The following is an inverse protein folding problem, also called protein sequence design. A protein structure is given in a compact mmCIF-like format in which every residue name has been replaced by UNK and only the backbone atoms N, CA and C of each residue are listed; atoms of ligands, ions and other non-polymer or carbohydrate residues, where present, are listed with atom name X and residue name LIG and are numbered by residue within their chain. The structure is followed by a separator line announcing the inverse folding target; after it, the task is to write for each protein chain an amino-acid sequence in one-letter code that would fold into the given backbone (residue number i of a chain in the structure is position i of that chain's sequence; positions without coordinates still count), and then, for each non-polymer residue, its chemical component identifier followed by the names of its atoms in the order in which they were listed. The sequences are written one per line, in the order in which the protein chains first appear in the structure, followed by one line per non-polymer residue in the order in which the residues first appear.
data_IF_476071222808
#
_entry.id   IF_476071222808
#
_cell.length_a   1.000
_cell.length_b   1.000
_cell.length_c   1.000
_cell.angle_alpha   90.00
_cell.angle_beta   90.00
_cell.angle_gamma   90.00
#
_symmetry.space_group_name_H-M   'P 1'
#
loop_
_entity.id
_entity.type
_entity.pdbx_description
1 polymer ?
#
# COMPACT_ATOMS: atom_id res chain seq x y z
N UNK A 1 -21.83 -5.43 -45.85
CA UNK A 1 -22.02 -5.10 -44.26
C UNK A 1 -20.42 -6.03 -44.12
N UNK A 2 -19.42 -5.27 -43.08
CA UNK A 2 -18.50 -5.76 -42.93
C UNK A 2 -18.27 -6.40 -41.38
N UNK A 3 -17.07 -7.68 -41.67
CA UNK A 3 -17.26 -8.16 -39.98
C UNK A 3 -16.07 -7.35 -39.54
N UNK A 4 -15.98 -6.51 -39.45
CA UNK A 4 -14.87 -5.69 -38.80
C UNK A 4 -15.37 -4.47 -37.81
N UNK A 5 -16.17 -3.97 -37.65
CA UNK A 5 -16.97 -3.00 -37.01
C UNK A 5 -17.42 -3.41 -35.88
N UNK A 6 -17.93 -4.85 -35.18
CA UNK A 6 -18.52 -5.73 -34.41
C UNK A 6 -17.42 -5.91 -33.15
N UNK A 7 -16.29 -5.53 -33.39
CA UNK A 7 -15.19 -6.12 -32.92
C UNK A 7 -14.52 -5.19 -31.61
N UNK A 8 -14.86 -3.50 -32.05
CA UNK A 8 -13.98 -2.40 -30.88
C UNK A 8 -15.56 -2.22 -30.34
N UNK A 9 -16.57 -1.81 -30.78
CA UNK A 9 -17.39 -1.67 -29.64
C UNK A 9 -18.33 -2.69 -28.63
N UNK A 10 -17.86 -3.70 -28.97
CA UNK A 10 -18.69 -4.89 -28.47
C UNK A 10 -17.19 -5.23 -27.13
N UNK A 11 -15.99 -5.07 -27.52
CA UNK A 11 -14.94 -5.15 -26.50
C UNK A 11 -14.88 -4.03 -25.30
N UNK A 12 -14.63 -2.96 -25.62
CA UNK A 12 -15.07 -1.55 -25.22
C UNK A 12 -16.22 -1.48 -24.28
N UNK A 13 -17.35 -1.95 -24.49
CA UNK A 13 -18.46 -2.16 -23.75
C UNK A 13 -18.56 -3.04 -22.68
N UNK A 14 -17.92 -4.00 -23.17
CA UNK A 14 -17.57 -5.45 -22.29
C UNK A 14 -16.58 -4.61 -21.30
N UNK A 15 -15.35 -4.21 -21.30
CA UNK A 15 -14.84 -3.29 -20.61
C UNK A 15 -15.03 -2.44 -19.29
N UNK A 16 -16.10 -1.91 -19.85
CA UNK A 16 -16.93 -0.91 -19.21
C UNK A 16 -18.01 -1.58 -17.69
N UNK A 17 -18.60 -2.61 -18.48
CA UNK A 17 -19.58 -3.37 -17.96
C UNK A 17 -18.68 -3.89 -16.84
N UNK A 18 -17.81 -4.45 -16.86
CA UNK A 18 -16.82 -5.69 -15.73
C UNK A 18 -16.38 -4.91 -14.95
N UNK A 19 -15.55 -3.45 -15.19
CA UNK A 19 -15.56 -2.33 -14.35
C UNK A 19 -16.38 -1.44 -13.70
N UNK A 20 -17.84 -1.47 -14.18
CA UNK A 20 -18.72 -1.05 -13.17
C UNK A 20 -19.26 -2.24 -12.01
N UNK A 21 -19.12 -3.46 -12.52
CA UNK A 21 -19.57 -4.61 -11.25
C UNK A 21 -18.48 -4.74 -10.52
N UNK A 22 -16.60 -4.20 -11.00
CA UNK A 22 -16.60 -4.24 -10.05
C UNK A 22 -16.29 -3.61 -8.70
N UNK A 23 -16.83 -2.27 -9.31
CA UNK A 23 -16.66 -1.03 -8.41
C UNK A 23 -18.17 -0.79 -7.43
N UNK A 24 -19.06 -1.93 -8.16
CA UNK A 24 -20.08 -2.12 -7.06
C UNK A 24 -20.03 -2.60 -6.55
N UNK A 25 -19.01 -3.79 -6.63
CA UNK A 25 -18.43 -5.05 -5.45
C UNK A 25 -17.64 -4.41 -4.31
N UNK A 26 -16.90 -3.91 -4.91
CA UNK A 26 -16.03 -2.92 -3.77
C UNK A 26 -16.46 -2.04 -3.11
N UNK A 27 -17.52 -0.89 -3.34
CA UNK A 27 -18.55 -0.48 -2.40
C UNK A 27 -18.92 -1.37 -1.62
N UNK A 28 -19.86 -2.41 -2.05
CA UNK A 28 -20.36 -3.37 -1.11
C UNK A 28 -19.72 -3.95 -0.15
N UNK A 29 -18.28 -4.84 -0.90
CA UNK A 29 -17.57 -5.59 0.19
C UNK A 29 -16.32 -4.95 0.76
N UNK A 30 -15.63 -3.91 0.52
CA UNK A 30 -14.58 -3.11 0.20
C UNK A 30 -14.97 -1.94 1.08
N UNK A 31 -16.41 -1.16 1.11
CA UNK A 31 -16.19 0.10 2.18
C UNK A 31 -17.55 -0.41 3.12
N UNK A 32 -18.70 -0.63 2.39
CA UNK A 32 -20.12 -0.61 3.19
C UNK A 32 -20.28 -2.04 4.73
N UNK A 33 -20.01 -2.52 3.84
CA UNK A 33 -20.18 -3.93 4.76
C UNK A 33 -18.74 -4.05 6.22
N UNK A 34 -17.88 -3.43 5.74
CA UNK A 34 -16.94 -2.97 6.78
C UNK A 34 -17.69 -2.02 7.68
N UNK A 35 -17.93 -0.87 7.32
CA UNK A 35 -18.72 0.58 7.95
C UNK A 35 -19.84 -0.78 9.01
N UNK A 36 -20.64 -1.51 8.56
CA UNK A 36 -21.92 -1.92 8.91
C UNK A 36 -21.45 -3.02 9.75
N UNK A 37 -19.82 -3.59 10.05
CA UNK A 37 -19.25 -4.57 10.94
C UNK A 37 -19.13 -3.49 11.97
N UNK A 38 -18.54 -2.51 11.86
CA UNK A 38 -18.30 -1.62 12.48
C UNK A 38 -19.06 -0.95 13.27
N UNK A 39 -20.11 -0.86 12.95
CA UNK A 39 -20.94 0.10 13.35
C UNK A 39 -21.66 -1.37 14.45
N UNK A 40 -21.82 -2.40 13.86
CA UNK A 40 -22.58 -3.30 15.03
C UNK A 40 -21.03 -3.43 16.29
N UNK A 41 -20.16 -3.82 15.84
CA UNK A 41 -18.96 -3.61 17.04
C UNK A 41 -19.44 -2.79 18.18
N UNK A 42 -19.63 -0.93 17.61
CA UNK A 42 -19.87 -0.11 18.47
C UNK A 42 -20.93 -0.48 19.22
N UNK A 43 -22.50 -0.55 18.02
CA UNK A 43 -23.73 -1.43 19.20
C UNK A 43 -23.47 -2.26 20.20
N UNK A 44 -22.55 -3.23 19.68
CA UNK A 44 -22.34 -4.47 20.89
C UNK A 44 -21.55 -3.83 21.91
N UNK A 45 -20.60 -2.64 21.88
CA UNK A 45 -19.90 -2.30 22.95
C UNK A 45 -20.49 -1.16 23.88
N UNK A 46 -21.64 -0.15 22.86
CA UNK A 46 -22.62 0.51 23.87
C UNK A 46 -23.92 -0.17 24.69
N UNK A 47 -23.90 -1.37 23.69
CA UNK A 47 -25.21 -2.36 24.88
C UNK A 47 -24.05 -2.98 25.74
N UNK A 48 -23.37 -3.08 25.92
CA UNK A 48 -22.19 -3.87 26.94
C UNK A 48 -22.12 -2.55 27.90
N UNK A 49 -21.98 -1.59 27.62
CA UNK A 49 -21.57 -0.80 28.68
C UNK A 49 -22.19 -0.47 30.16
N UNK A 50 -23.26 -0.78 30.35
CA UNK A 50 -23.78 -0.67 31.68
C UNK A 50 -23.07 -2.08 32.47
N UNK A 51 -22.90 -3.10 31.91
CA UNK A 51 -21.73 -3.93 32.66
C UNK A 51 -20.40 -3.72 32.65
N UNK A 52 -19.91 -2.86 32.73
CA UNK A 52 -18.47 -2.72 32.50
C UNK A 52 -17.95 -1.78 34.56
N UNK A 53 -16.89 -1.77 34.86
CA UNK A 53 -16.63 -0.78 35.84
C UNK A 53 -16.27 0.49 35.24
N UNK A 54 -16.75 1.29 36.37
CA UNK A 54 -16.36 2.81 36.33
C UNK A 54 -15.19 3.06 35.23
N UNK A 55 -14.29 2.58 35.87
CA UNK A 55 -13.01 2.41 34.91
C UNK A 55 -12.60 1.33 34.22
N UNK A 56 -12.32 1.57 32.88
CA UNK A 56 -11.56 -0.10 32.20
C UNK A 56 -10.24 0.68 32.17
N UNK A 57 -9.03 -0.90 32.12
CA UNK A 57 -8.10 -0.98 31.61
C UNK A 57 -8.58 -0.52 29.99
N UNK A 58 -7.15 0.36 29.60
CA UNK A 58 -6.93 0.67 28.09
C UNK A 58 -6.13 0.63 27.35
N UNK A 59 -4.84 0.37 28.32
CA UNK A 59 -3.27 -0.07 27.73
C UNK A 59 -2.99 -1.11 29.30
N UNK A 60 -1.88 -2.03 28.67
CA UNK A 60 -1.01 -2.95 29.26
C UNK A 60 -0.08 -2.32 29.13
N UNK A 61 0.97 -3.02 29.97
CA UNK A 61 2.63 -3.07 29.89
C UNK A 61 2.86 -4.01 29.46
N UNK A 62 4.49 -4.00 29.23
CA UNK A 62 4.82 -5.05 28.07
C UNK A 62 4.94 -6.78 29.29
N UNK A 63 4.94 -6.44 30.65
CA UNK A 63 4.77 -7.89 31.59
C UNK A 63 3.26 -8.37 31.44
N UNK A 64 2.03 -7.64 30.64
CA UNK A 64 0.67 -8.19 30.03
C UNK A 64 0.17 -7.35 31.81
N UNK A 65 0.21 -6.77 32.01
CA UNK A 65 -0.61 -6.34 33.07
C UNK A 65 -1.02 -4.81 32.98
N UNK A 66 -1.99 -4.21 33.47
CA UNK A 66 -2.70 -2.70 32.83
C UNK A 66 -1.86 -1.88 33.76
N UNK A 67 -1.65 -0.87 32.96
CA UNK A 67 -0.93 0.05 33.81
C UNK A 67 -1.64 1.72 33.21
N UNK A 68 -2.95 1.42 32.06
CA UNK A 68 -3.35 2.41 31.87
C UNK A 68 -4.49 2.31 31.49
N UNK A 69 -5.58 3.05 32.05
CA UNK A 69 -7.37 3.48 32.32
C UNK A 69 -7.97 4.68 31.57
N UNK A 70 -8.95 4.07 31.22
CA UNK A 70 -10.24 5.29 30.75
C UNK A 70 -11.26 5.33 31.30
N UNK A 71 -12.29 6.05 31.00
CA UNK A 71 -13.48 5.81 30.76
C UNK A 71 -14.28 4.92 29.90
N UNK A 72 -15.06 3.96 30.04
CA UNK A 72 -15.64 2.54 29.03
C UNK A 72 -16.36 2.95 28.04
N UNK A 73 -16.58 4.31 27.80
CA UNK A 73 -17.21 5.22 26.55
C UNK A 73 -16.12 5.33 25.75
N UNK A 74 -14.96 5.15 26.11
CA UNK A 74 -13.76 5.57 25.24
C UNK A 74 -13.63 4.41 24.25
N UNK A 75 -13.90 3.17 24.25
CA UNK A 75 -14.10 2.07 23.65
C UNK A 75 -14.95 1.96 22.71
N UNK A 76 -16.36 2.13 22.60
CA UNK A 76 -16.75 2.37 21.24
C UNK A 76 -16.56 3.93 20.29
N UNK A 77 -16.01 4.87 20.74
CA UNK A 77 -15.28 5.91 20.16
C UNK A 77 -14.48 5.48 19.38
N UNK A 78 -13.15 4.93 20.31
CA UNK A 78 -12.04 4.79 19.40
C UNK A 78 -12.02 3.68 18.39
N UNK A 79 -13.32 2.82 18.63
CA UNK A 79 -13.24 1.58 17.57
C UNK A 79 -13.91 1.74 16.23
N UNK A 80 -14.82 2.99 16.19
CA UNK A 80 -15.61 3.83 15.60
C UNK A 80 -15.00 4.61 14.64
N UNK A 81 -13.60 5.55 15.50
CA UNK A 81 -12.82 6.03 14.96
C UNK A 81 -11.57 5.34 14.37
N UNK A 82 -10.99 4.37 14.98
CA UNK A 82 -9.80 3.63 14.17
C UNK A 82 -10.57 3.12 13.07
N UNK A 83 -11.26 2.11 13.46
CA UNK A 83 -11.61 1.14 11.65
C UNK A 83 -12.42 2.38 10.69
N UNK A 84 -13.39 3.65 11.21
CA UNK A 84 -13.89 4.22 10.06
C UNK A 84 -13.04 5.13 9.43
N UNK A 85 -12.00 6.10 9.93
CA UNK A 85 -10.69 6.56 9.26
C UNK A 85 -9.76 5.44 8.73
N UNK A 86 -9.67 4.83 9.06
CA UNK A 86 -8.82 3.89 8.62
C UNK A 86 -9.41 3.32 7.17
N UNK A 87 -10.86 2.81 7.10
CA UNK A 87 -11.52 2.04 5.95
C UNK A 87 -11.83 3.42 5.31
N UNK A 88 -12.05 4.52 5.62
CA UNK A 88 -12.13 5.70 4.80
C UNK A 88 -11.10 6.15 4.10
N UNK A 89 -9.58 6.38 4.55
CA UNK A 89 -8.55 6.94 4.55
C UNK A 89 -8.06 5.89 3.14
N UNK A 90 -8.10 4.62 3.47
CA UNK A 90 -7.56 3.81 2.19
C UNK A 90 -8.69 3.44 1.24
N UNK A 91 -9.82 3.58 1.35
CA UNK A 91 -10.82 3.58 0.05
C UNK A 91 -10.58 5.23 -0.58
N UNK A 92 -10.40 6.24 0.05
CA UNK A 92 -10.50 7.21 -0.38
C UNK A 92 -8.91 7.51 -1.16
N UNK A 93 -7.89 7.06 -0.60
CA UNK A 93 -6.31 7.27 -1.47
C UNK A 93 -7.00 5.90 -2.80
N UNK A 94 -7.22 4.68 -2.26
CA UNK A 94 -7.75 3.86 -3.55
C UNK A 94 -8.64 5.06 -5.08
N UNK A 95 -9.58 5.74 -4.09
CA UNK A 95 -10.78 6.25 -5.74
C UNK A 95 -9.99 7.46 -6.22
N UNK A 96 -9.15 7.95 -5.14
CA UNK A 96 -8.31 9.21 -6.01
C UNK A 96 -7.42 9.02 -6.86
N UNK A 97 -6.35 7.42 -6.75
CA UNK A 97 -5.92 7.03 -7.64
C UNK A 97 -5.99 6.49 -8.89
N UNK A 98 -7.46 6.88 -8.98
CA UNK A 98 -8.34 6.29 -10.42
C UNK A 98 -7.01 6.82 -11.47
N UNK A 99 -6.63 6.26 -12.30
CA UNK A 99 -5.99 6.33 -14.01
C UNK A 99 -7.05 5.87 -14.69
N UNK A 100 -7.03 6.05 -15.61
CA UNK A 100 -7.89 5.85 -16.61
C UNK A 100 -7.76 3.78 -16.87
N UNK A 101 -6.34 3.75 -16.64
CA UNK A 101 -5.29 2.78 -17.05
C UNK A 101 -5.11 1.46 -15.99
N UNK A 102 -4.93 2.52 -14.69
CA UNK A 102 -4.31 1.91 -13.64
C UNK A 102 -5.59 1.40 -12.01
N UNK A 103 -6.28 0.25 -12.16
CA UNK A 103 -6.57 -0.07 -11.17
C UNK A 103 -5.75 -0.11 -9.70
N UNK A 104 -5.69 0.61 -8.79
CA UNK A 104 -5.19 0.07 -7.43
C UNK A 104 -5.96 -1.10 -7.33
N UNK A 105 -5.26 -2.53 -6.82
CA UNK A 105 -6.44 -3.73 -7.06
C UNK A 105 -7.61 -3.53 -6.35
N UNK A 106 -8.42 -3.65 -6.03
CA UNK A 106 -9.39 -3.17 -5.21
C UNK A 106 -9.84 -4.41 -4.82
N UNK A 107 -9.37 -5.44 -5.05
CA UNK A 107 -9.23 -6.79 -3.93
C UNK A 107 -8.48 -6.76 -2.90
N UNK A 108 -7.05 -6.16 -2.84
CA UNK A 108 -6.34 -5.75 -1.91
C UNK A 108 -6.98 -4.92 -0.98
N UNK A 109 -7.64 -3.91 -1.69
CA UNK A 109 -8.39 -3.25 -0.82
C UNK A 109 -9.25 -3.47 -0.06
N UNK A 110 -10.43 -4.10 -0.70
CA UNK A 110 -11.44 -5.08 0.41
C UNK A 110 -10.88 -5.81 1.33
N UNK A 111 -10.01 -6.68 0.52
CA UNK A 111 -9.23 -7.36 1.91
C UNK A 111 -8.47 -6.76 3.07
N UNK A 112 -7.68 -4.90 2.94
CA UNK A 112 -7.52 -4.86 3.77
C UNK A 112 -8.66 -4.40 4.58
N UNK A 113 -9.66 -3.86 4.22
CA UNK A 113 -10.71 -2.98 4.93
C UNK A 113 -11.48 -3.79 5.75
N UNK A 114 -11.46 -5.39 5.21
CA UNK A 114 -12.13 -6.44 6.11
C UNK A 114 -11.51 -6.66 6.73
N UNK A 115 -9.93 -7.17 6.76
CA UNK A 115 -9.12 -7.37 7.62
C UNK A 115 -9.08 -6.35 8.87
N UNK A 116 -9.15 -5.15 8.11
CA UNK A 116 -9.20 -3.61 9.59
C UNK A 116 -10.22 -4.18 10.55
N UNK A 117 -11.60 -4.36 10.34
CA UNK A 117 -12.77 -4.27 11.26
C UNK A 117 -12.72 -5.87 11.60
N UNK A 118 -12.37 -6.36 11.08
CA UNK A 118 -12.26 -7.98 11.47
C UNK A 118 -10.82 -8.29 12.61
N UNK A 119 -9.63 -7.59 12.48
CA UNK A 119 -8.85 -7.52 13.47
C UNK A 119 -9.16 -6.55 14.96
N UNK A 120 -9.07 -5.26 13.87
CA UNK A 120 -9.45 -3.99 15.47
C UNK A 120 -10.80 -4.20 15.98
N UNK A 121 -12.13 -4.19 15.20
CA UNK A 121 -13.18 -4.17 15.78
C UNK A 121 -13.46 -5.97 16.99
N UNK A 122 -12.74 -6.74 16.37
CA UNK A 122 -12.90 -8.14 17.22
C UNK A 122 -11.83 -7.75 18.50
N UNK A 123 -10.73 -7.46 18.42
CA UNK A 123 -9.90 -7.04 19.06
C UNK A 123 -10.20 -5.91 20.17
N UNK A 124 -11.41 -4.97 20.14
CA UNK A 124 -11.74 -3.87 20.91
C UNK A 124 -12.96 -4.06 21.25
N UNK A 125 -13.69 -5.25 20.92
CA UNK A 125 -14.96 -6.24 21.33
C UNK A 125 -14.76 -6.52 22.70
N UNK A 126 -13.14 -7.81 22.09
CA UNK A 126 -12.78 -8.59 22.99
C UNK A 126 -11.84 -7.86 24.13
N UNK A 127 -11.10 -7.13 24.06
CA UNK A 127 -11.32 -5.95 25.41
C UNK A 127 -11.96 -5.14 26.41
N UNK A 128 -13.45 -5.28 25.45
CA UNK A 128 -14.45 -4.98 26.52
C UNK A 128 -15.14 -5.89 27.07
N UNK A 129 -15.05 -6.86 26.29
CA UNK A 129 -15.74 -8.53 26.87
C UNK A 129 -14.98 -8.81 28.46
N UNK A 130 -13.44 -8.76 28.32
CA UNK A 130 -12.84 -9.34 29.10
C UNK A 130 -13.34 -8.45 30.51
N UNK A 131 -13.66 -7.17 30.32
CA UNK A 131 -13.49 -6.23 31.81
C UNK A 131 -15.14 -6.48 32.37
N UNK A 132 -16.04 -7.40 31.29
CA UNK A 132 -17.67 -7.76 32.02
C UNK A 132 -17.74 -7.66 33.07
N UNK A 133 -18.70 -7.27 33.74
CA UNK A 133 -18.90 -7.78 35.52
C UNK A 133 -18.31 -7.64 36.62
N UNK A 134 -16.88 -6.89 36.36
CA UNK A 134 -15.90 -6.89 37.08
C UNK A 134 -16.02 -5.65 38.07
N UNK A 135 -15.57 -5.51 39.31
CA UNK A 135 -15.33 -4.77 40.26
C UNK A 135 -14.53 -3.74 40.30
N UNK A 136 -13.24 -4.15 39.64
CA UNK A 136 -11.99 -3.90 39.55
C UNK A 136 -11.65 -4.10 38.46
N UNK A 137 -11.24 -3.56 37.14
CA UNK A 137 -10.32 -3.58 36.15
C UNK A 137 -8.65 -3.72 36.36
N UNK A 138 -8.26 -3.74 37.26
CA UNK A 138 -6.80 -3.35 37.88
C UNK A 138 -6.11 -4.92 37.64
N UNK A 139 -6.68 -5.93 37.61
CA UNK A 139 -6.37 -7.12 37.78
C UNK A 139 -6.29 -8.04 36.31
N UNK A 140 -7.48 -7.49 35.45
CA UNK A 140 -7.21 -7.68 33.73
C UNK A 140 -6.04 -7.99 33.13
N UNK A 141 -5.31 -9.68 32.97
CA UNK A 141 -4.36 -9.32 32.34
C UNK A 141 -4.66 -9.19 30.69
N UNK A 142 -3.77 -9.08 29.84
CA UNK A 142 -3.77 -9.34 28.27
C UNK A 142 -4.25 -10.04 27.79
N UNK A 143 -5.48 -10.39 26.75
CA UNK A 143 -5.91 -11.47 26.81
C UNK A 143 -5.48 -12.20 25.12
N UNK A 144 -3.90 -12.76 25.43
CA UNK A 144 -2.97 -12.77 23.98
C UNK A 144 -3.30 -13.86 23.39
N UNK A 145 -3.99 -14.78 23.62
CA UNK A 145 -5.11 -15.60 22.94
C UNK A 145 -5.90 -15.28 21.94
N UNK A 146 -6.79 -14.53 22.62
CA UNK A 146 -7.60 -13.42 22.04
C UNK A 146 -7.27 -12.45 21.47
N UNK A 147 -6.02 -12.11 21.34
CA UNK A 147 -5.65 -10.96 20.22
C UNK A 147 -5.05 -12.07 18.77
N UNK A 148 -4.56 -13.01 19.11
CA UNK A 148 -4.12 -14.09 17.99
C UNK A 148 -5.37 -14.45 17.41
N UNK A 149 -6.45 -14.58 18.29
CA UNK A 149 -8.08 -15.61 17.40
C UNK A 149 -8.22 -14.13 16.83
N UNK A 150 -8.24 -12.87 17.03
CA UNK A 150 -8.71 -11.95 16.75
C UNK A 150 -7.90 -11.15 15.42
N UNK A 151 -6.75 -12.11 15.51
CA UNK A 151 -5.87 -11.32 13.99
C UNK A 151 -6.00 -13.16 13.10
N UNK A 152 -6.32 -13.99 13.31
CA UNK A 152 -6.99 -15.16 12.46
C UNK A 152 -8.19 -14.59 11.58
N UNK A 153 -9.33 -14.27 12.69
CA UNK A 153 -10.56 -13.48 12.45
C UNK A 153 -10.38 -12.72 11.27
N UNK A 154 -9.36 -11.71 11.39
CA UNK A 154 -8.92 -10.23 10.42
C UNK A 154 -8.33 -11.03 9.09
N UNK A 155 -7.86 -12.09 9.33
CA UNK A 155 -7.11 -12.98 8.37
C UNK A 155 -8.32 -12.74 7.61
N UNK A 156 -8.81 -14.52 8.42
CA UNK A 156 -10.20 -15.06 7.34
C UNK A 156 -10.88 -14.16 6.28
N UNK A 157 -11.38 -12.80 7.42
CA UNK A 157 -12.17 -12.14 6.55
C UNK A 157 -11.10 -11.19 5.35
N UNK A 158 -10.34 -10.92 5.46
CA UNK A 158 -9.31 -10.21 4.61
C UNK A 158 -9.05 -11.28 3.47
N UNK A 159 -8.97 -12.70 3.63
CA UNK A 159 -9.47 -13.64 2.50
C UNK A 159 -10.69 -13.80 1.77
N UNK A 160 -11.59 -13.58 2.64
CA UNK A 160 -12.98 -13.11 2.21
C UNK A 160 -13.24 -12.10 1.27
N UNK A 161 -12.53 -10.97 1.76
CA UNK A 161 -12.54 -9.20 0.94
C UNK A 161 -11.84 -9.58 0.10
N UNK A 162 -10.75 -10.65 -0.77
CA UNK A 162 -10.02 -10.96 -1.59
C UNK A 162 -10.56 -11.57 -2.21
N UNK A 163 -11.73 -12.77 -2.05
CA UNK A 163 -12.43 -13.31 -2.80
C UNK A 163 -13.32 -12.90 -3.68
N UNK A 164 -14.51 -12.29 -2.75
CA UNK A 164 -15.73 -11.75 -3.32
C UNK A 164 -15.66 -10.18 -3.95
N UNK A 165 -14.56 -9.76 -4.02
CA UNK A 165 -14.09 -8.78 -4.83
C UNK A 165 -13.63 -9.04 -6.55
N UNK A 166 -14.12 -9.16 -7.59
CA UNK A 166 -13.50 -9.45 -8.76
C UNK A 166 -12.00 -8.57 -8.93
N UNK A 167 -11.14 -9.82 -9.79
CA UNK A 167 -10.35 -9.17 -10.72
C UNK A 167 -10.23 -8.32 -11.88
N UNK A 168 -10.27 -7.13 -11.81
CA UNK A 168 -9.86 -6.27 -13.24
C UNK A 168 -8.74 -6.51 -13.16
N UNK A 169 -8.40 -7.48 -14.40
CA UNK A 169 -7.14 -7.28 -15.05
C UNK A 169 -6.86 -5.48 -15.50
N UNK A 170 -5.79 -5.07 -14.86
CA UNK A 170 -5.38 -3.41 -15.48
C UNK A 170 -5.24 -4.26 -17.25
N UNK A 171 -5.14 -3.26 -17.92
CA UNK A 171 -4.93 -3.95 -19.57
C UNK A 171 -3.49 -3.14 -19.21
N UNK A 172 -2.76 -3.69 -19.34
CA UNK A 172 -1.18 -3.26 -19.93
C UNK A 172 -1.24 -2.41 -20.52
N UNK A 173 -0.29 -1.11 -20.61
CA UNK A 173 -0.46 -0.09 -21.79
C UNK A 173 0.91 -0.91 -22.48
N UNK A 174 0.28 -0.29 -23.76
CA UNK A 174 0.93 -1.45 -25.02
C UNK A 174 2.51 -0.36 -24.91
N UNK A 175 3.35 -1.31 -24.90
CA UNK A 175 5.13 -0.05 -24.28
C UNK A 175 5.07 -0.04 -25.99
N UNK A 176 6.07 1.32 -25.49
CA UNK A 176 6.47 1.60 -26.97
C UNK A 176 7.63 1.14 -27.01
N UNK A 177 8.31 0.69 -27.62
CA UNK A 177 9.92 0.05 -27.78
C UNK A 177 10.52 0.82 -28.60
N UNK A 178 11.40 2.03 -28.12
CA UNK A 178 12.23 3.14 -28.93
C UNK A 178 13.27 2.76 -30.02
N UNK A 179 13.65 3.20 -31.09
CA UNK A 179 14.59 2.72 -31.67
C UNK A 179 15.89 3.00 -31.05
N UNK A 180 16.94 1.68 -31.43
CA UNK A 180 18.38 1.70 -30.93
C UNK A 180 18.66 2.75 -31.36
N UNK A 181 19.45 3.49 -30.34
CA UNK A 181 20.36 4.72 -30.37
C UNK A 181 21.55 3.91 -30.90
N UNK A 182 22.13 4.58 -31.95
CA UNK A 182 23.12 3.55 -32.93
C UNK A 182 24.90 4.07 -31.96
N UNK A 183 25.23 2.80 -31.37
CA UNK A 183 26.63 2.90 -30.89
C UNK A 183 27.79 3.22 -31.61
N UNK A 184 28.81 3.60 -31.95
CA UNK A 184 30.76 3.17 -32.24
C UNK A 184 30.93 2.18 -31.68
N UNK A 185 31.58 1.62 -32.58
CA UNK A 185 32.53 -0.22 -32.02
C UNK A 185 33.05 0.96 -30.60
N UNK A 186 33.33 -0.02 -29.83
CA UNK A 186 34.27 0.67 -28.74
C UNK A 186 33.23 1.71 -28.06
N UNK A 187 32.22 2.22 -28.23
CA UNK A 187 31.53 3.28 -27.41
C UNK A 187 30.85 2.94 -26.51
N UNK A 188 31.17 3.38 -25.31
CA UNK A 188 30.66 3.34 -23.88
C UNK A 188 29.77 4.69 -23.30
N UNK A 189 29.10 4.19 -23.26
CA UNK A 189 27.65 5.49 -23.01
C UNK A 189 27.19 5.01 -21.82
N UNK A 190 26.46 5.55 -20.93
CA UNK A 190 25.52 5.22 -19.95
C UNK A 190 25.19 6.19 -19.65
N UNK A 191 23.64 5.84 -19.40
CA UNK A 191 22.01 6.76 -19.30
C UNK A 191 22.37 6.66 -17.93
N UNK A 192 22.08 7.94 -16.73
CA UNK A 192 22.32 8.04 -15.28
C UNK A 192 20.74 9.30 -15.39
N UNK A 193 20.26 8.58 -14.19
CA UNK A 193 19.05 9.58 -13.26
C UNK A 193 19.04 9.10 -11.67
N UNK A 194 18.57 10.52 -11.04
CA UNK A 194 18.12 10.26 -10.14
C UNK A 194 16.41 11.00 -9.94
N UNK A 195 15.76 9.75 -9.54
CA UNK A 195 14.38 9.99 -9.45
C UNK A 195 13.73 10.28 -8.25
N UNK A 196 13.28 11.16 -7.78
CA UNK A 196 12.91 11.70 -6.58
C UNK A 196 11.36 11.31 -6.52
N UNK A 197 10.74 11.47 -5.11
CA UNK A 197 8.95 10.94 -4.68
C UNK A 197 8.92 12.28 -5.14
N UNK A 198 6.86 12.49 -5.82
CA UNK A 198 6.47 13.63 -6.07
C UNK A 198 6.25 14.16 -5.08
N UNK A 199 5.87 15.26 -5.32
CA UNK A 199 5.39 16.48 -3.83
C UNK A 199 4.57 16.20 -3.65
N UNK A 200 3.10 15.10 -3.91
CA UNK A 200 1.98 14.90 -3.11
C UNK A 200 2.27 13.62 -2.31
N UNK A 201 3.15 12.90 -2.32
CA UNK A 201 3.61 11.74 -1.44
C UNK A 201 4.29 12.17 -0.99
N UNK A 202 5.48 13.19 -0.92
CA UNK A 202 6.07 13.82 0.04
C UNK A 202 5.33 14.70 1.42
N UNK A 203 4.74 15.26 0.67
CA UNK A 203 3.64 16.05 1.51
C UNK A 203 2.78 15.39 2.64
N UNK A 204 2.02 13.87 1.52
CA UNK A 204 1.65 13.42 3.05
C UNK A 204 2.69 12.56 3.56
N UNK A 205 3.72 11.87 3.69
CA UNK A 205 4.85 11.44 4.18
C UNK A 205 5.15 12.54 5.53
N UNK A 206 5.18 13.49 4.62
CA UNK A 206 5.71 14.84 5.80
C UNK A 206 4.44 15.18 7.48
N UNK A 207 2.95 15.28 6.35
CA UNK A 207 1.75 15.19 7.55
C UNK A 207 1.72 14.02 8.02
N UNK A 208 2.67 12.76 7.90
CA UNK A 208 1.91 11.83 8.97
C UNK A 208 3.19 12.10 9.61
N UNK A 209 4.34 12.34 9.58
CA UNK A 209 5.39 12.27 10.37
C UNK A 209 5.23 13.41 11.58
N UNK A 210 4.92 14.72 10.74
CA UNK A 210 4.30 15.43 11.75
C UNK A 210 3.21 15.37 13.06
N UNK A 211 2.38 14.67 12.32
CA UNK A 211 0.99 14.07 13.38
C UNK A 211 1.58 13.11 14.44
N UNK A 212 2.57 12.15 14.02
CA UNK A 212 3.23 11.32 14.98
C UNK A 212 4.26 11.77 15.76
N UNK A 213 4.80 13.13 15.25
CA UNK A 213 5.84 13.98 16.29
C UNK A 213 4.70 14.83 17.57
N UNK A 214 3.37 15.39 17.09
CA UNK A 214 2.44 15.91 18.05
C UNK A 214 1.97 15.09 18.75
N UNK A 215 1.71 13.76 17.99
CA UNK A 215 1.25 12.91 19.40
C UNK A 215 2.16 12.57 20.11
N UNK A 216 3.57 12.42 20.04
CA UNK A 216 4.44 11.68 21.12
C UNK A 216 4.71 13.05 21.94
N UNK A 217 4.90 14.26 21.63
CA UNK A 217 4.47 15.82 22.32
C UNK A 217 3.42 15.48 23.47
N UNK A 218 2.10 15.59 22.76
CA UNK A 218 1.11 15.32 23.49
C UNK A 218 1.51 13.98 24.88
N UNK A 219 1.47 13.16 24.42
CA UNK A 219 1.50 12.07 25.27
C UNK A 219 2.59 12.06 26.45
N UNK A 220 3.88 13.04 26.14
CA UNK A 220 4.65 13.39 27.31
C UNK A 220 4.03 14.63 27.86
N UNK A 221 3.08 15.73 27.62
CA UNK A 221 2.57 16.20 28.16
C UNK A 221 1.75 15.93 29.09
N UNK A 222 0.99 14.97 28.57
CA UNK A 222 0.18 14.59 29.91
C UNK A 222 0.34 13.24 30.98
N UNK A 223 2.02 13.01 30.28
CA UNK A 223 2.61 12.00 32.00
C UNK A 223 2.69 11.02 31.55
N UNK A 224 1.96 10.57 30.17
CA UNK A 224 2.44 8.94 29.66
C UNK A 224 3.72 9.03 28.55
N UNK A 225 4.45 8.83 29.59
CA UNK A 225 5.73 9.06 29.38
C UNK A 225 6.39 7.50 28.59
N UNK A 226 5.78 6.31 29.08
CA UNK A 226 6.00 5.73 28.20
C UNK A 226 5.58 5.02 26.68
N UNK A 227 4.39 5.63 26.73
CA UNK A 227 3.29 5.81 25.36
C UNK A 227 4.50 6.48 24.39
N UNK A 228 4.86 8.10 25.01
CA UNK A 228 5.71 9.00 24.06
C UNK A 228 6.66 8.80 23.62
N UNK A 229 7.65 7.59 24.66
CA UNK A 229 8.45 6.86 24.19
C UNK A 229 8.45 6.34 23.21
N UNK A 230 7.15 5.24 22.42
CA UNK A 230 6.89 4.29 21.97
C UNK A 230 6.41 4.72 21.04
N UNK A 231 5.69 5.97 20.67
CA UNK A 231 5.33 6.85 19.47
C UNK A 231 6.61 7.34 18.87
N UNK A 232 7.78 8.27 19.65
CA UNK A 232 8.49 8.71 19.40
C UNK A 232 9.79 7.51 18.41
N UNK A 233 9.99 6.72 19.19
CA UNK A 233 10.54 5.81 18.49
C UNK A 233 9.90 5.11 17.12
N UNK A 234 8.70 5.06 17.33
CA UNK A 234 7.88 4.50 15.83
C UNK A 234 8.63 5.89 14.80
N UNK A 235 8.11 6.75 15.60
CA UNK A 235 8.03 8.19 14.65
C UNK A 235 9.74 7.91 13.53
N UNK A 236 10.47 7.93 14.55
CA UNK A 236 12.14 7.95 13.91
C UNK A 236 12.33 6.89 13.13
N UNK A 237 11.84 5.57 13.40
CA UNK A 237 11.90 4.23 12.48
C UNK A 237 11.40 4.87 11.29
N UNK A 238 9.96 5.29 11.24
CA UNK A 238 9.32 5.56 10.22
C UNK A 238 10.16 6.51 9.46
N UNK A 239 10.73 7.51 9.77
CA UNK A 239 11.32 8.76 9.39
C UNK A 239 12.78 7.93 8.40
N UNK A 240 13.24 6.81 9.05
CA UNK A 240 14.45 6.68 8.79
C UNK A 240 14.16 5.79 7.43
N UNK A 241 12.79 5.07 7.28
CA UNK A 241 12.26 4.13 6.30
C UNK A 241 12.02 5.21 4.79
N UNK A 242 11.36 6.26 5.41
CA UNK A 242 10.90 7.25 4.36
C UNK A 242 12.09 7.69 3.41
N UNK A 243 13.17 8.43 4.66
CA UNK A 243 14.49 8.53 3.64
C UNK A 243 15.13 7.71 2.69
N UNK A 244 15.11 6.27 2.93
CA UNK A 244 15.50 5.00 2.47
C UNK A 244 14.33 5.17 0.76
N UNK A 245 13.48 5.40 1.15
CA UNK A 245 12.62 5.00 0.11
C UNK A 245 12.23 6.00 -0.88
N UNK A 246 12.73 7.38 -0.24
CA UNK A 246 12.15 8.30 -1.30
C UNK A 246 12.96 8.83 -2.41
N UNK A 247 14.15 8.38 -2.35
CA UNK A 247 15.00 8.77 -3.95
C UNK A 247 16.03 7.89 -4.22
N UNK A 248 15.75 7.12 -5.62
CA UNK A 248 16.92 6.34 -6.15
C UNK A 248 17.38 6.72 -7.47
N UNK A 249 18.71 6.42 -7.48
CA UNK A 249 19.81 6.37 -8.46
C UNK A 249 19.66 5.44 -9.30
N UNK A 250 19.25 5.49 -10.54
CA UNK A 250 19.20 4.69 -11.68
C UNK A 250 20.10 4.80 -12.68
N UNK A 251 20.51 3.58 -13.29
CA UNK A 251 21.58 3.80 -14.42
C UNK A 251 21.38 2.52 -15.06
N UNK A 252 21.50 3.12 -15.96
CA UNK A 252 21.70 2.12 -17.67
C UNK A 252 23.02 1.76 -18.18
N UNK A 253 23.86 1.28 -18.28
CA UNK A 253 25.16 0.65 -19.31
C UNK A 253 24.78 -0.42 -19.99
N UNK A 254 26.20 -0.55 -20.31
CA UNK A 254 26.82 -2.16 -20.91
C UNK A 254 26.67 -3.41 -20.41
N UNK A 255 26.60 -2.92 -18.73
CA UNK A 255 26.47 -4.03 -17.98
C UNK A 255 24.92 -4.43 -17.16
N UNK A 256 24.35 -3.17 -18.01
CA UNK A 256 22.73 -3.92 -17.56
C UNK A 256 22.19 -2.58 -16.72
N UNK A 257 20.90 -2.85 -15.87
CA UNK A 257 20.23 -2.25 -15.19
C UNK A 257 20.51 -2.08 -13.92
N UNK A 258 20.40 -0.66 -13.23
CA UNK A 258 20.73 -0.67 -11.62
C UNK A 258 20.24 -0.05 -11.61
N UNK A 259 19.65 -0.11 -10.11
CA UNK A 259 19.12 1.33 -9.62
C UNK A 259 18.98 1.10 -7.67
N UNK A 260 19.56 1.71 -7.37
CA UNK A 260 19.75 2.16 -5.91
C UNK A 260 19.01 3.01 -5.12
N UNK A 261 18.73 2.66 -3.61
CA UNK A 261 18.12 4.07 -2.77
C UNK A 261 19.90 4.96 -2.81
N UNK A 262 19.14 5.99 -2.36
CA UNK A 262 20.77 7.08 -2.36
C UNK A 262 21.30 6.45 -0.78
N UNK A 263 20.61 6.33 0.08
CA UNK A 263 21.18 5.49 1.45
C UNK A 263 21.96 4.12 0.99
N UNK A 264 22.06 3.71 -0.22
CA UNK A 264 22.69 2.52 -0.42
C UNK A 264 21.78 1.23 -0.70
N UNK A 265 21.20 1.20 0.27
CA UNK A 265 19.90 0.46 -0.39
C UNK A 265 18.85 0.96 0.91
N UNK A 266 17.47 0.12 -0.32
CA UNK A 266 17.34 -1.59 -1.19
C UNK A 266 18.49 -1.10 -2.50
N UNK A 267 18.80 -2.05 -3.09
CA UNK A 267 19.07 -2.33 -4.74
C UNK A 267 18.59 -2.93 -5.51
N UNK A 268 18.56 -3.03 -6.48
CA UNK A 268 18.46 -3.51 -7.74
C UNK A 268 19.70 -3.89 -8.73
N UNK A 269 20.22 -4.63 -9.47
CA UNK A 269 20.67 -4.65 -10.88
C UNK A 269 20.57 -6.34 -11.49
N UNK A 270 20.78 -6.03 -12.56
CA UNK A 270 19.81 -6.78 -13.66
C UNK A 270 21.35 -6.74 -14.72
N UNK A 271 21.52 -7.67 -14.99
CA UNK A 271 22.62 -7.90 -16.02
C UNK A 271 22.09 -7.93 -17.47
N UNK A 272 22.90 -7.21 -18.30
CA UNK A 272 22.38 -7.22 -19.45
C UNK A 272 21.52 -8.12 -20.56
N UNK A 273 22.21 -9.55 -19.92
CA UNK A 273 22.15 -10.74 -20.62
C UNK A 273 21.08 -11.75 -20.03
N UNK A 274 20.40 -11.02 -18.96
CA UNK A 274 19.34 -11.45 -18.08
C UNK A 274 17.92 -10.40 -18.43
N UNK A 275 18.38 -9.96 -20.09
CA UNK A 275 17.37 -8.33 -20.16
C UNK A 275 16.76 -8.80 -21.58
N UNK A 276 15.31 -9.50 -21.67
CA UNK A 276 14.72 -9.53 -22.68
C UNK A 276 13.94 -8.52 -23.51
N UNK A 277 13.74 -7.86 -22.55
CA UNK A 277 12.97 -6.75 -23.64
C UNK A 277 13.09 -5.33 -22.35
N UNK A 278 13.08 -4.46 -22.91
CA UNK A 278 12.42 -2.91 -22.43
C UNK A 278 11.43 -2.16 -23.32
N UNK A 279 10.87 -1.67 -23.00
CA UNK A 279 9.44 -1.04 -23.36
C UNK A 279 9.09 0.23 -22.17
N UNK A 280 9.10 1.21 -22.95
CA UNK A 280 8.38 2.45 -22.36
C UNK A 280 6.75 2.71 -22.22
N UNK A 281 6.00 2.43 -20.84
CA UNK A 281 5.04 2.45 -20.57
C UNK A 281 4.78 3.86 -19.81
N UNK A 282 3.61 4.42 -19.61
CA UNK A 282 3.08 5.41 -19.00
C UNK A 282 2.44 4.67 -17.59
N UNK A 283 3.14 5.22 -16.06
CA UNK A 283 2.72 4.51 -15.21
C UNK A 283 1.75 6.00 -14.31
N UNK A 284 0.56 5.60 -13.46
CA UNK A 284 0.40 6.01 -12.29
C UNK A 284 0.64 5.76 -11.26
N UNK A 285 1.59 6.22 -10.33
CA UNK A 285 1.46 5.38 -8.81
C UNK A 285 0.81 5.28 -8.03
N UNK A 286 -0.15 6.18 -7.86
CA UNK A 286 -1.89 5.54 -7.38
C UNK A 286 -2.81 4.59 -7.71
N UNK A 287 -2.36 4.52 -9.21
CA UNK A 287 -3.34 3.86 -10.72
C UNK A 287 -2.90 2.33 -10.29
N UNK A 288 -1.65 1.99 -11.09
CA UNK A 288 -0.77 0.88 -11.02
C UNK A 288 -0.59 0.06 -9.42
N UNK A 289 0.19 0.97 -8.46
CA UNK A 289 1.08 0.33 -7.65
C UNK A 289 1.10 0.34 -5.95
N UNK A 290 -0.64 1.62 -6.56
CA UNK A 290 -1.16 1.44 -5.09
C UNK A 290 -0.18 2.76 -4.19
N UNK A 291 0.58 3.72 -5.14
CA UNK A 291 1.06 4.83 -4.35
C UNK A 291 2.80 4.58 -4.86
N UNK A 292 3.69 5.00 -4.08
CA UNK A 292 5.32 5.66 -4.27
C UNK A 292 6.34 4.89 -3.35
N UNK A 293 6.69 4.50 -4.21
CA UNK A 293 8.37 4.09 -3.62
C UNK A 293 8.33 2.48 -4.07
N UNK A 294 9.03 1.42 -3.54
CA UNK A 294 9.35 0.85 -3.79
C UNK A 294 8.25 -0.60 -3.77
N UNK A 295 7.44 -1.17 -4.73
CA UNK A 295 5.84 -1.79 -4.96
C UNK A 295 6.03 -2.89 -5.73
N UNK A 296 5.07 -3.65 -5.96
CA UNK A 296 4.60 -5.03 -6.41
C UNK A 296 3.77 -4.97 -7.36
N UNK A 297 3.02 -5.20 -8.27
CA UNK A 297 2.10 -4.73 -9.24
C UNK A 297 2.01 -6.17 -9.94
N UNK A 298 0.80 -6.96 -10.40
CA UNK A 298 0.79 -8.29 -11.03
C UNK A 298 0.57 -8.28 -12.27
N UNK A 299 0.71 -7.20 -12.92
CA UNK A 299 1.12 -6.61 -14.34
C UNK A 299 2.53 -6.37 -14.66
N UNK A 300 2.73 -5.41 -14.25
CA UNK A 300 3.41 -4.46 -13.88
C UNK A 300 4.99 -5.01 -13.52
N UNK A 301 4.89 -6.11 -12.42
CA UNK A 301 6.30 -6.64 -11.80
C UNK A 301 6.46 -5.81 -10.73
N UNK A 302 7.57 -5.87 -10.51
CA UNK A 302 8.41 -4.99 -9.07
C UNK A 302 8.44 -3.61 -9.41
N UNK A 303 7.90 -2.68 -8.91
CA UNK A 303 7.98 -1.28 -9.17
C UNK A 303 9.14 -0.75 -8.31
N UNK A 304 9.72 0.36 -9.12
CA UNK A 304 10.55 1.81 -8.07
C UNK A 304 10.23 2.59 -8.90
N UNK A 305 8.78 3.34 -7.97
CA UNK A 305 7.68 4.06 -8.79
C UNK A 305 7.60 5.22 -7.92
N UNK A 306 8.20 6.42 -8.52
CA UNK A 306 8.76 7.84 -7.80
C UNK A 306 7.56 8.95 -8.12
N UNK A 307 7.50 9.03 -9.20
CA UNK A 307 6.29 9.97 -9.48
C UNK A 307 5.49 9.31 -10.73
N UNK A 308 4.37 10.30 -11.13
CA UNK A 308 3.62 9.73 -12.38
C UNK A 308 4.18 9.93 -13.90
N UNK A 309 4.05 9.57 -15.30
CA UNK A 309 4.76 9.65 -16.25
C UNK A 309 5.55 8.27 -16.89
N UNK A 310 5.87 8.86 -17.68
CA UNK A 310 6.88 7.45 -18.55
C UNK A 310 7.81 6.86 -17.14
N UNK A 311 7.94 5.45 -17.50
CA UNK A 311 8.96 4.62 -17.03
C UNK A 311 8.97 3.36 -18.16
N UNK A 312 10.36 2.82 -17.52
CA UNK A 312 11.04 1.70 -17.69
C UNK A 312 10.23 0.56 -17.52
N UNK A 313 9.52 -0.51 -18.63
CA UNK A 313 9.28 -1.69 -18.01
C UNK A 313 10.88 -2.68 -18.86
N UNK A 314 10.88 -3.30 -17.53
CA UNK A 314 12.39 -4.29 -18.24
C UNK A 314 11.60 -5.61 -17.75
N UNK A 315 11.74 -6.59 -18.74
CA UNK A 315 10.95 -8.08 -18.90
C UNK A 315 12.58 -8.52 -18.87
N UNK A 316 12.97 -9.75 -18.06
CA UNK A 316 13.70 -10.57 -17.56
C UNK A 316 13.36 -11.49 -18.47
N UNK A 317 14.79 -12.70 -19.08
CA UNK A 317 14.25 -13.73 -19.63
C UNK A 317 13.52 -14.70 -18.98
N UNK A 318 13.63 -14.73 -17.60
CA UNK A 318 12.61 -15.41 -16.73
C UNK A 318 11.36 -15.05 -16.77
N UNK A 319 10.91 -13.79 -17.34
CA UNK A 319 9.44 -13.71 -17.81
C UNK A 319 9.39 -12.34 -16.21
N UNK A 320 10.36 -12.48 -15.01
CA UNK A 320 9.80 -11.06 -13.96
C UNK A 320 10.27 -10.00 -14.52
N UNK A 321 9.39 -9.08 -14.03
CA UNK A 321 8.97 -7.74 -14.72
C UNK A 321 9.66 -7.07 -13.75
N UNK A 322 10.52 -5.66 -14.13
CA UNK A 322 10.79 -4.89 -12.78
C UNK A 322 10.18 -2.88 -14.05
N UNK A 323 9.57 -2.45 -13.14
CA UNK A 323 8.99 -0.88 -13.91
C UNK A 323 10.04 -0.19 -12.85
N UNK A 324 10.56 1.14 -14.00
CA UNK A 324 10.97 2.12 -12.82
C UNK A 324 10.53 3.81 -13.75
N UNK A 325 9.93 4.44 -13.29
CA UNK A 325 9.39 5.47 -13.86
C UNK A 325 10.60 7.02 -14.18
N UNK A 326 10.84 7.40 -14.79
CA UNK A 326 12.35 7.85 -15.16
C UNK A 326 11.65 9.20 -16.15
N UNK A 327 12.80 10.04 -16.03
CA UNK A 327 12.11 11.28 -17.02
C UNK A 327 13.38 11.24 -17.96
N UNK A 328 12.52 10.64 -19.62
CA UNK A 328 13.32 10.25 -20.48
C UNK A 328 13.71 8.83 -20.41
N UNK A 329 12.47 8.33 -20.55
CA UNK A 329 12.34 6.35 -20.77
C UNK A 329 12.48 5.86 -21.82
N UNK A 330 12.51 6.96 -23.00
CA UNK A 330 12.71 6.80 -24.87
C UNK A 330 13.74 6.54 -24.69
N UNK A 331 15.30 7.53 -24.33
CA UNK A 331 16.93 7.35 -24.45
C UNK A 331 17.27 6.48 -23.67
N UNK A 332 16.63 6.17 -22.43
CA UNK A 332 17.27 4.86 -21.53
C UNK A 332 17.04 3.89 -22.53
N UNK A 333 15.79 3.79 -23.05
CA UNK A 333 15.31 1.99 -24.03
C UNK A 333 16.15 2.04 -25.19
N UNK A 334 16.23 3.36 -25.56
CA UNK A 334 16.84 3.27 -26.95
C UNK A 334 18.04 3.09 -26.33
N UNK A 335 18.90 3.89 -25.57
CA UNK A 335 20.40 3.02 -25.38
C UNK A 335 20.36 1.59 -25.51
N UNK A 336 20.18 0.59 -24.11
CA UNK A 336 19.71 -0.54 -24.00
C UNK A 336 19.81 -0.98 -25.23
N UNK A 337 18.52 -1.05 -26.39
CA UNK A 337 18.43 -1.34 -27.29
C UNK A 337 19.91 -1.43 -28.14
N UNK A 338 20.63 -0.45 -28.23
CA UNK A 338 21.74 -0.08 -28.78
C UNK A 338 22.71 -0.71 -28.68
N UNK A 339 23.13 -1.47 -26.95
CA UNK A 339 23.82 -2.74 -26.55
C UNK A 339 23.74 -3.45 -27.41
N UNK A 340 22.45 -4.43 -27.29
CA UNK A 340 21.87 -5.48 -27.38
C UNK A 340 21.86 -5.39 -28.98
N UNK A 341 22.10 -4.66 -29.34
CA UNK A 341 22.67 -4.66 -31.11
C UNK A 341 23.98 -4.80 -31.20
N UNK A 342 24.73 -4.41 -30.58
CA UNK A 342 26.45 -3.99 -31.22
C UNK A 342 27.11 -5.59 -30.25
N UNK A 343 26.19 -6.18 -29.44
CA UNK A 343 26.40 -7.83 -28.61
C UNK A 343 26.40 -8.56 -30.10
N UNK A 344 25.29 -8.55 -30.88
CA UNK A 344 25.22 -9.17 -31.52
C UNK A 344 25.98 -9.23 -33.13
N UNK A 345 26.72 -7.88 -33.26
CA UNK A 345 27.52 -8.07 -34.69
C UNK A 345 29.00 -8.07 -34.20
#
# INVERSE_FOLDING_TARGET
MDAADINVTEVADGGDAERRRALTRFRLVGVLIPLMLTAAVVVAQLALLPRLPNRVATHWGFSGTPDGWGAPWAYPVATGAICGALIALISLLALAGRSRRGALDLRMISAINLWTVGFFGVLMLLLVIVQLDLEDAGSVPLPWWGMAAAFAIGVVLGVVGWQLTPRVAAEAADGVRPDPIALRPGEQAAWLQTVTMARPGVIVLVVSQVALVLMAVYLFVIGEVAAGWAIAGTGVLIALLVLMMTAFRVRFDAAGFQARSLVGWPRVQIPIDEIASVEVVEINPMGDFGGWGWRFNSTYGQGIVMRAGEALLVTRTNGKRITVTVDDATTAAGLLRGYQQSDRG
#
